data_IF_590986434398
#
_entry.id   IF_590986434398
#
_cell.length_a   1.000
_cell.length_b   1.000
_cell.length_c   1.000
_cell.angle_alpha   90.00
_cell.angle_beta   90.00
_cell.angle_gamma   90.00
#
_symmetry.space_group_name_H-M   'P 1'
#
loop_
_entity.id
_entity.type
_entity.pdbx_description
1 polymer ?
#
# COMPACT_ATOMS: atom_id res chain seq x y z
N UNK A 1 7.85 44.40 11.98
CA UNK A 1 6.93 43.47 12.75
C UNK A 1 6.56 42.43 11.72
N UNK A 2 6.63 41.88 13.10
CA UNK A 2 7.04 40.14 12.43
C UNK A 2 5.38 39.64 12.29
N UNK A 3 5.10 38.64 11.53
CA UNK A 3 4.34 37.73 11.14
C UNK A 3 4.77 36.50 10.97
N UNK A 4 4.96 35.58 11.54
CA UNK A 4 5.24 34.04 11.51
C UNK A 4 4.12 33.66 11.83
N UNK A 5 3.83 33.04 10.80
CA UNK A 5 2.35 31.70 10.16
C UNK A 5 2.74 30.55 10.39
N UNK A 6 2.38 30.15 11.35
CA UNK A 6 2.74 28.43 11.93
C UNK A 6 2.52 27.28 10.56
N UNK A 7 2.72 26.45 10.45
CA UNK A 7 3.57 25.85 9.78
C UNK A 7 2.83 24.35 9.91
N UNK A 8 2.18 23.95 10.74
CA UNK A 8 2.02 23.17 12.20
C UNK A 8 0.87 22.21 11.43
N UNK A 9 -0.05 22.26 10.52
CA UNK A 9 -1.17 21.95 10.13
C UNK A 9 -1.85 21.32 9.53
N UNK A 10 -0.68 20.72 8.65
CA UNK A 10 -0.99 20.05 6.57
C UNK A 10 -0.40 18.91 6.87
N UNK A 11 0.79 18.43 8.04
CA UNK A 11 1.09 16.96 8.03
C UNK A 11 0.44 15.97 8.68
N UNK A 12 -0.54 16.26 8.92
CA UNK A 12 -1.38 14.80 9.57
C UNK A 12 -2.28 14.14 9.18
N UNK A 13 -2.65 13.94 8.04
CA UNK A 13 -3.36 13.11 7.18
C UNK A 13 -3.01 12.43 6.30
N UNK A 14 -1.35 11.50 6.64
CA UNK A 14 -1.02 11.00 5.24
C UNK A 14 0.06 9.92 6.17
N UNK A 15 0.70 9.81 7.12
CA UNK A 15 0.97 8.76 8.00
C UNK A 15 0.39 7.51 8.47
N UNK A 16 -0.25 7.34 7.68
CA UNK A 16 -0.62 5.40 7.82
C UNK A 16 -0.38 4.87 6.66
N UNK A 17 0.89 4.53 6.69
CA UNK A 17 1.76 3.66 6.05
C UNK A 17 2.80 3.31 6.72
N UNK A 18 2.44 1.79 7.56
CA UNK A 18 3.06 0.95 8.17
C UNK A 18 4.53 0.97 8.53
N UNK A 19 4.64 1.34 9.60
CA UNK A 19 5.63 1.04 10.61
C UNK A 19 6.17 -0.09 11.00
N UNK A 20 5.13 -0.92 10.50
CA UNK A 20 4.95 -2.58 11.07
C UNK A 20 7.09 -3.33 10.78
N UNK A 21 7.87 -3.33 11.42
CA UNK A 21 8.92 -4.17 11.69
C UNK A 21 9.70 -3.85 12.78
N UNK A 22 9.65 -4.97 13.33
CA UNK A 22 10.65 -5.75 15.02
C UNK A 22 10.78 -5.10 15.71
N UNK A 23 9.63 -5.66 16.83
CA UNK A 23 9.69 -6.23 18.49
C UNK A 23 10.01 -7.42 18.27
N UNK A 24 11.50 -7.92 18.48
CA UNK A 24 11.54 -9.31 19.11
C UNK A 24 13.20 -9.27 19.79
N UNK A 25 13.10 -8.37 21.05
CA UNK A 25 14.30 -9.26 21.82
C UNK A 25 13.35 -8.47 23.25
N UNK A 26 14.06 -9.60 24.45
CA UNK A 26 14.12 -9.32 25.92
C UNK A 26 15.23 -8.77 26.33
N UNK A 27 14.73 -7.38 27.03
CA UNK A 27 16.00 -7.00 27.73
C UNK A 27 15.21 -6.30 29.08
N UNK A 28 15.40 -7.21 30.20
CA UNK A 28 15.07 -6.33 31.34
C UNK A 28 15.62 -5.12 31.54
N UNK A 29 15.23 -4.21 32.31
CA UNK A 29 15.60 -2.96 32.42
C UNK A 29 14.62 -2.53 33.87
N UNK A 30 15.24 -2.72 35.14
CA UNK A 30 14.95 -2.23 36.32
C UNK A 30 14.32 -0.31 36.01
N UNK A 31 13.41 -0.41 37.46
CA UNK A 31 12.09 0.89 37.62
C UNK A 31 13.69 1.69 38.32
N UNK A 32 13.62 3.47 37.81
CA UNK A 32 14.21 4.28 38.82
C UNK A 32 13.28 4.98 38.32
N UNK A 33 12.47 5.57 39.55
CA UNK A 33 11.47 6.62 39.44
C UNK A 33 12.07 8.25 39.06
N UNK A 34 10.85 9.27 38.83
CA UNK A 34 11.24 10.38 38.83
C UNK A 34 9.88 10.69 38.65
N UNK A 35 9.35 11.73 39.80
CA UNK A 35 8.80 12.32 39.97
C UNK A 35 8.56 13.66 39.26
N UNK A 36 7.56 14.19 38.20
CA UNK A 36 7.67 15.60 37.59
C UNK A 36 6.01 15.89 37.52
N UNK A 37 6.19 16.91 37.64
CA UNK A 37 5.40 18.13 38.09
C UNK A 37 4.05 18.25 37.04
N UNK A 38 2.41 18.13 37.59
CA UNK A 38 1.15 18.34 36.98
C UNK A 38 1.43 19.62 35.76
N UNK A 39 1.00 18.94 34.75
CA UNK A 39 0.91 20.21 33.39
C UNK A 39 -0.77 19.11 33.39
N UNK A 40 -1.82 20.28 32.93
CA UNK A 40 -3.49 19.68 32.66
C UNK A 40 -3.41 18.60 31.13
N UNK A 41 -3.84 17.67 32.03
CA UNK A 41 -4.35 16.84 31.87
C UNK A 41 -5.71 17.04 30.61
N UNK A 42 -5.34 16.77 29.22
CA UNK A 42 -5.82 16.63 28.46
C UNK A 42 -6.15 14.67 28.71
N UNK A 43 -7.29 14.23 29.48
CA UNK A 43 -7.94 13.38 29.88
C UNK A 43 -7.92 12.69 28.06
N UNK A 44 -7.31 11.63 27.49
CA UNK A 44 -7.91 10.70 26.66
C UNK A 44 -9.43 10.49 27.05
N UNK A 45 -10.28 10.53 26.85
CA UNK A 45 -11.52 9.57 26.62
C UNK A 45 -11.50 8.53 26.26
N UNK A 46 -11.18 7.15 27.11
CA UNK A 46 -11.18 5.90 27.08
C UNK A 46 -12.28 5.84 26.69
N UNK A 47 -12.44 5.02 25.42
CA UNK A 47 -13.85 4.43 24.83
C UNK A 47 -13.97 3.26 25.44
N UNK A 48 -15.51 3.12 26.19
CA UNK A 48 -15.75 2.46 27.56
C UNK A 48 -15.96 1.08 27.10
N UNK A 49 -16.66 1.29 25.24
CA UNK A 49 -16.75 0.31 24.30
C UNK A 49 -16.52 -1.00 24.21
N UNK A 50 -17.01 -1.98 24.84
CA UNK A 50 -15.94 -3.16 24.87
C UNK A 50 -16.07 -3.48 22.78
N UNK A 51 -14.35 -3.95 22.64
CA UNK A 51 -14.90 -4.28 20.84
C UNK A 51 -14.32 -5.89 21.04
N UNK A 52 -14.59 -6.05 20.10
CA UNK A 52 -14.41 -7.73 19.50
C UNK A 52 -13.61 -8.12 17.89
N UNK A 53 -12.80 -8.70 17.91
CA UNK A 53 -12.32 -9.56 16.80
C UNK A 53 -12.38 -10.66 16.98
N UNK A 54 -13.42 -11.44 15.76
CA UNK A 54 -13.24 -13.08 15.79
C UNK A 54 -13.63 -13.47 14.19
N UNK A 55 -11.76 -13.87 14.16
CA UNK A 55 -11.81 -14.89 12.84
C UNK A 55 -11.14 -15.75 12.90
N UNK A 56 -10.48 -16.26 11.89
CA UNK A 56 -9.85 -17.95 11.76
C UNK A 56 -8.41 -17.09 11.25
N UNK A 57 -7.28 -18.29 11.17
CA UNK A 57 -6.11 -18.31 10.33
C UNK A 57 -6.11 -19.54 9.27
N UNK A 58 -6.24 -18.86 8.09
CA UNK A 58 -6.11 -20.24 6.95
C UNK A 58 -4.99 -20.22 6.45
N UNK A 59 -5.17 -21.35 5.57
CA UNK A 59 -3.64 -21.65 4.62
C UNK A 59 -4.69 -22.39 3.05
N UNK A 60 -4.08 -21.47 2.53
CA UNK A 60 -4.32 -21.84 1.11
C UNK A 60 -3.92 -23.51 0.69
N UNK A 61 -4.68 -24.60 0.03
CA UNK A 61 -4.86 -26.02 -0.41
C UNK A 61 -3.27 -25.55 -1.38
N UNK A 62 -2.44 -26.36 -1.55
CA UNK A 62 -1.56 -26.37 -2.35
C UNK A 62 -1.73 -27.08 -3.76
N UNK A 63 -2.83 -27.34 -4.42
CA UNK A 63 -3.56 -28.09 -5.05
C UNK A 63 -4.78 -27.84 -5.66
N UNK A 64 -5.38 -26.73 -4.77
CA UNK A 64 -6.67 -25.94 -5.04
C UNK A 64 -6.67 -24.73 -4.26
N UNK A 65 -6.13 -23.48 -5.07
CA UNK A 65 -6.09 -22.24 -4.67
C UNK A 65 -7.49 -21.54 -3.58
N UNK A 66 -8.82 -21.94 -4.22
CA UNK A 66 -9.82 -21.46 -3.84
C UNK A 66 -9.98 -22.74 -2.42
N UNK A 67 -9.56 -23.45 -2.08
CA UNK A 67 -9.57 -24.06 -1.06
C UNK A 67 -9.02 -24.21 0.15
N UNK A 68 -9.22 -23.73 1.33
CA UNK A 68 -8.31 -23.21 2.47
C UNK A 68 -9.21 -24.54 3.13
N UNK A 69 -7.72 -24.11 4.40
CA UNK A 69 -7.93 -25.00 5.65
C UNK A 69 -7.47 -24.48 6.52
N UNK A 70 -8.04 -24.28 7.88
CA UNK A 70 -7.95 -23.76 9.37
C UNK A 70 -6.50 -24.04 9.55
N UNK A 71 -6.03 -23.89 10.09
CA UNK A 71 -4.59 -23.72 11.04
C UNK A 71 -4.94 -23.57 12.08
N UNK A 72 -5.15 -24.63 13.17
CA UNK A 72 -5.01 -24.60 14.34
C UNK A 72 -3.44 -24.68 15.70
N UNK A 73 -3.81 -24.06 16.66
CA UNK A 73 -2.71 -24.57 17.49
C UNK A 73 -1.41 -23.25 17.19
N UNK A 74 -1.23 -22.27 16.30
CA UNK A 74 -0.40 -21.21 16.26
C UNK A 74 -0.90 -19.88 17.14
N UNK A 75 0.32 -19.63 17.26
CA UNK A 75 0.19 -17.79 18.02
C UNK A 75 -0.44 -17.11 17.37
N UNK A 76 -1.31 -16.36 17.50
CA UNK A 76 -2.18 -15.09 17.09
C UNK A 76 -2.01 -13.85 18.26
N UNK A 77 -1.68 -13.11 18.00
CA UNK A 77 -1.26 -11.69 19.04
C UNK A 77 -2.75 -10.59 18.11
N UNK A 78 -2.78 -9.90 19.01
CA UNK A 78 -3.73 -8.51 19.27
C UNK A 78 -2.79 -7.65 19.53
N UNK A 79 -2.60 -6.52 18.59
CA UNK A 79 -1.50 -5.59 17.92
C UNK A 79 -2.27 -4.31 18.42
N UNK A 80 -1.74 -2.82 19.30
CA UNK A 80 -2.22 -1.53 18.79
C UNK A 80 -0.98 -1.03 18.76
N UNK A 81 -1.34 -0.28 17.79
CA UNK A 81 -0.54 0.83 17.14
C UNK A 81 -1.09 2.41 17.08
N UNK A 82 -0.24 3.16 18.10
CA UNK A 82 -0.94 4.65 18.32
C UNK A 82 0.63 5.46 17.92
N UNK A 83 0.23 6.71 18.33
CA UNK A 83 1.28 7.84 18.22
C UNK A 83 1.70 7.81 19.71
N UNK A 84 1.00 7.43 20.70
CA UNK A 84 1.46 7.48 22.30
C UNK A 84 1.97 6.09 22.53
N UNK A 85 1.95 5.13 21.72
CA UNK A 85 2.46 3.39 21.88
C UNK A 85 2.35 2.30 21.38
N UNK A 86 3.32 1.48 20.80
CA UNK A 86 2.68 0.35 19.97
C UNK A 86 3.27 -0.60 20.67
N UNK A 87 2.58 -1.84 20.45
CA UNK A 87 3.11 -3.05 20.97
C UNK A 87 1.40 -4.24 21.05
N UNK A 88 2.28 -5.11 21.84
CA UNK A 88 1.18 -6.31 21.95
C UNK A 88 0.27 -5.90 22.72
N UNK A 89 -1.16 -6.40 22.93
CA UNK A 89 -2.16 -6.63 23.88
C UNK A 89 -2.31 -7.37 24.53
N UNK A 90 -2.97 -8.81 23.59
CA UNK A 90 -3.29 -9.96 24.00
C UNK A 90 -2.85 -11.09 23.22
N UNK A 91 -2.27 -12.33 23.57
CA UNK A 91 -1.73 -13.67 22.41
C UNK A 91 -2.75 -14.32 23.40
N UNK A 92 -3.20 -15.04 21.89
CA UNK A 92 -3.79 -16.75 21.90
C UNK A 92 -3.04 -17.86 21.36
N UNK A 93 -3.08 -19.02 21.40
CA UNK A 93 -3.31 -20.20 19.85
C UNK A 93 -4.28 -20.14 19.63
N UNK A 94 -4.31 -20.33 17.99
CA UNK A 94 -5.68 -20.88 17.49
C UNK A 94 -6.04 -22.11 17.63
N UNK A 95 -7.35 -22.10 17.67
CA UNK A 95 -8.71 -23.02 18.20
C UNK A 95 -8.78 -24.21 17.16
N UNK A 96 -8.92 -25.31 17.21
CA UNK A 96 -9.64 -26.24 15.98
C UNK A 96 -10.55 -25.53 14.92
N UNK A 97 -10.16 -25.41 13.26
CA UNK A 97 -10.48 -25.04 12.18
C UNK A 97 -9.84 -23.73 12.24
N UNK A 98 -8.80 -23.22 13.25
CA UNK A 98 -8.18 -21.76 13.32
C UNK A 98 -8.71 -21.04 13.91
N UNK A 99 -9.79 -20.96 14.35
CA UNK A 99 -10.44 -20.30 14.86
C UNK A 99 -9.54 -18.82 16.42
N UNK A 100 -9.97 -17.83 16.07
CA UNK A 100 -9.63 -17.03 17.26
C UNK A 100 -10.50 -15.78 18.00
N UNK A 101 -10.31 -15.36 19.16
CA UNK A 101 -11.44 -14.29 19.46
C UNK A 101 -10.40 -13.79 20.06
N UNK A 102 -10.72 -12.23 20.27
CA UNK A 102 -9.68 -11.26 21.22
C UNK A 102 -11.14 -10.61 21.44
N UNK A 103 -11.24 -9.53 22.87
CA UNK A 103 -12.44 -8.95 23.42
C UNK A 103 -11.33 -7.85 24.10
N UNK A 104 -11.35 -6.60 23.42
CA UNK A 104 -10.51 -5.35 23.89
C UNK A 104 -11.10 -4.02 24.07
N UNK A 105 -10.44 -3.34 24.61
CA UNK A 105 -11.05 -1.91 25.10
C UNK A 105 -10.28 -1.04 24.56
N UNK A 106 -10.71 -0.01 23.36
CA UNK A 106 -9.43 1.00 22.67
C UNK A 106 -9.24 2.09 23.70
N UNK A 107 -8.07 2.02 24.03
CA UNK A 107 -7.03 2.91 24.82
C UNK A 107 -6.13 3.88 24.50
N UNK A 108 -6.05 4.55 24.81
CA UNK A 108 -4.56 5.63 24.91
C UNK A 108 -5.62 7.14 23.37
N UNK A 109 -4.39 7.26 22.86
CA UNK A 109 -5.23 8.27 21.65
C UNK A 109 -6.15 7.57 20.55
N UNK A 110 -6.99 8.69 20.26
CA UNK A 110 -7.89 8.00 19.04
C UNK A 110 -7.45 7.56 17.63
N UNK A 111 -6.43 7.91 17.56
CA UNK A 111 -5.75 7.52 16.48
C UNK A 111 -5.43 5.99 15.96
N UNK A 112 -5.29 5.27 17.26
CA UNK A 112 -4.89 4.31 17.51
C UNK A 112 -5.38 2.82 16.79
N UNK A 113 -4.39 2.34 16.14
CA UNK A 113 -4.86 1.35 15.21
C UNK A 113 -4.53 -0.17 15.59
N UNK A 114 -5.68 -0.94 15.35
CA UNK A 114 -5.80 -2.57 15.90
C UNK A 114 -5.47 -3.31 15.23
N UNK A 115 -4.94 -4.26 14.80
CA UNK A 115 -4.68 -5.16 14.26
C UNK A 115 -4.56 -6.71 14.87
N UNK A 116 -4.67 -8.00 14.23
CA UNK A 116 -4.35 -9.46 14.96
C UNK A 116 -3.34 -9.90 13.67
N UNK A 117 -2.09 -10.33 14.31
CA UNK A 117 -0.95 -11.37 13.27
C UNK A 117 -1.16 -12.03 14.03
N UNK A 118 -0.84 -13.54 12.99
CA UNK A 118 -0.34 -15.00 13.10
C UNK A 118 1.10 -14.99 12.98
N UNK A 119 1.89 -15.98 13.48
CA UNK A 119 2.99 -16.64 13.42
C UNK A 119 3.03 -17.53 12.65
N UNK A 120 3.01 -18.17 11.62
CA UNK A 120 3.40 -19.72 10.88
C UNK A 120 4.58 -19.30 10.24
N UNK A 121 5.20 -20.62 10.39
CA UNK A 121 6.53 -20.79 9.24
C UNK A 121 7.65 -19.67 9.92
N UNK A 122 7.47 -19.36 10.93
CA UNK A 122 8.62 -17.94 11.04
C UNK A 122 8.47 -16.64 10.96
N UNK A 123 7.51 -16.51 9.81
CA UNK A 123 6.80 -15.30 9.36
C UNK A 123 5.85 -14.95 9.95
N UNK A 124 5.22 -13.44 10.29
CA UNK A 124 4.53 -12.60 10.53
C UNK A 124 3.40 -12.56 9.97
N UNK A 125 2.54 -12.58 9.65
CA UNK A 125 1.09 -12.06 8.74
C UNK A 125 0.21 -11.63 9.54
N UNK A 126 -0.50 -10.74 9.00
CA UNK A 126 -1.62 -9.48 9.83
C UNK A 126 -2.87 -9.94 8.86
N UNK A 127 -3.98 -9.14 9.97
CA UNK A 127 -5.29 -8.90 9.41
C UNK A 127 -5.21 -7.64 9.15
N UNK A 128 -5.99 -7.08 8.53
CA UNK A 128 -6.53 -5.91 8.14
C UNK A 128 -7.12 -5.28 9.13
N UNK A 129 -6.46 -3.92 9.25
CA UNK A 129 -7.16 -2.96 10.08
C UNK A 129 -8.33 -3.01 11.31
N UNK A 130 -8.52 -3.33 12.34
CA UNK A 130 -9.97 -3.30 13.27
C UNK A 130 -10.99 -2.10 13.33
N UNK A 131 -11.13 -1.56 12.05
CA UNK A 131 -11.59 -0.24 12.22
C UNK A 131 -13.40 -0.18 12.63
N UNK A 132 -13.76 -1.33 12.87
CA UNK A 132 -15.23 -1.19 13.37
C UNK A 132 -15.24 -2.22 14.85
N UNK A 133 -16.26 -2.01 16.06
CA UNK A 133 -15.95 -2.00 17.42
C UNK A 133 -16.32 -3.86 17.27
N UNK A 134 -17.14 -4.14 16.17
CA UNK A 134 -17.00 -5.71 15.66
C UNK A 134 -16.44 -6.36 14.60
N UNK A 135 -15.41 -6.49 14.63
CA UNK A 135 -15.06 -7.58 13.08
C UNK A 135 -14.77 -8.76 13.21
N UNK A 136 -15.91 -9.27 12.83
CA UNK A 136 -15.70 -11.09 12.31
C UNK A 136 -15.63 -11.43 11.04
N UNK A 137 -15.80 -12.54 10.59
CA UNK A 137 -15.79 -13.79 9.06
C UNK A 137 -14.40 -13.12 8.09
N UNK A 138 -14.23 -12.30 7.07
CA UNK A 138 -13.58 -12.77 6.03
C UNK A 138 -12.61 -11.43 6.57
N UNK A 139 -13.05 -10.17 6.96
CA UNK A 139 -12.50 -9.05 7.51
C UNK A 139 -11.46 -9.08 8.79
N UNK A 140 -11.49 -10.23 9.24
CA UNK A 140 -10.69 -10.67 10.24
C UNK A 140 -9.58 -12.41 10.08
N UNK A 141 -10.38 -12.78 8.82
CA UNK A 141 -9.20 -13.95 8.40
C UNK A 141 -7.97 -13.30 7.89
N UNK A 142 -6.83 -14.03 8.42
CA UNK A 142 -5.08 -14.41 7.90
C UNK A 142 -4.79 -15.34 7.17
N UNK A 143 -4.66 -15.52 6.21
CA UNK A 143 -3.98 -16.02 5.23
C UNK A 143 -2.57 -15.75 5.37
N UNK A 144 -1.87 -17.38 5.51
CA UNK A 144 -0.99 -18.05 5.94
C UNK A 144 -0.59 -18.76 4.99
N UNK A 145 0.96 -18.92 4.49
CA UNK A 145 1.65 -19.53 3.85
C UNK A 145 2.61 -20.57 4.19
N UNK A 146 3.10 -21.78 2.82
CA UNK A 146 3.85 -22.04 3.44
C UNK A 146 5.40 -21.63 2.62
N UNK A 147 6.59 -22.05 3.07
CA UNK A 147 7.61 -21.18 2.69
C UNK A 147 9.01 -21.91 1.23
N UNK A 148 9.11 -21.51 1.10
CA UNK A 148 10.04 -21.95 -0.04
C UNK A 148 11.73 -20.74 -0.52
N UNK A 149 12.97 -21.47 0.11
CA UNK A 149 13.55 -20.93 0.08
C UNK A 149 14.90 -21.66 -1.44
N UNK A 150 13.89 -21.51 -2.28
CA UNK A 150 14.55 -22.43 -3.81
C UNK A 150 14.01 -21.12 -4.64
N UNK A 151 14.95 -20.93 -5.83
CA UNK A 151 14.66 -20.04 -6.75
C UNK A 151 13.36 -20.10 -7.03
N UNK A 152 12.89 -19.06 -7.16
CA UNK A 152 11.70 -18.72 -7.06
C UNK A 152 11.15 -17.42 -8.02
N UNK A 153 9.91 -17.64 -9.16
CA UNK A 153 9.61 -16.40 -10.29
C UNK A 153 8.95 -15.73 -9.39
N UNK A 154 9.82 -14.64 -9.05
CA UNK A 154 9.05 -13.08 -8.63
C UNK A 154 9.12 -12.45 -10.13
N UNK A 155 7.59 -11.89 -10.01
CA UNK A 155 7.32 -10.97 -11.38
C UNK A 155 7.18 -9.60 -11.18
N UNK A 156 7.98 -8.59 -11.93
CA UNK A 156 7.69 -7.41 -11.75
C UNK A 156 6.58 -6.49 -12.71
N UNK A 157 5.62 -5.98 -11.63
CA UNK A 157 4.46 -5.84 -12.41
C UNK A 157 5.35 -4.40 -13.09
N UNK A 158 5.14 -3.46 -12.16
CA UNK A 158 5.78 -1.78 -12.66
C UNK A 158 7.00 -2.09 -12.10
N UNK A 159 8.01 -0.82 -12.82
CA UNK A 159 8.72 -0.09 -12.00
C UNK A 159 8.86 1.28 -12.64
N UNK A 160 8.84 1.87 -11.98
CA UNK A 160 8.72 3.53 -11.57
C UNK A 160 10.16 3.86 -11.86
N UNK A 161 10.50 5.29 -12.75
CA UNK A 161 11.90 5.67 -12.09
C UNK A 161 11.77 7.08 -12.18
N UNK A 162 11.85 7.92 -11.14
CA UNK A 162 11.88 9.12 -11.38
C UNK A 162 13.01 9.98 -11.57
N UNK A 163 13.43 10.73 -12.24
CA UNK A 163 14.68 11.58 -12.24
C UNK A 163 14.31 12.63 -12.14
N UNK A 164 14.97 13.36 -11.22
CA UNK A 164 14.85 14.95 -10.61
C UNK A 164 15.59 15.76 -11.59
N UNK A 165 15.34 16.99 -11.92
CA UNK A 165 16.27 18.20 -12.06
C UNK A 165 17.45 18.03 -11.68
N UNK A 166 18.87 18.59 -12.11
CA UNK A 166 19.83 18.64 -11.79
C UNK A 166 20.20 19.15 -10.55
N UNK A 167 21.01 18.59 -9.55
CA UNK A 167 21.28 19.32 -8.44
C UNK A 167 22.35 20.53 -8.36
N UNK A 168 22.88 21.20 -7.36
CA UNK A 168 24.14 22.49 -7.70
C UNK A 168 24.97 21.71 -8.20
N UNK A 169 25.08 20.57 -7.92
CA UNK A 169 26.70 20.16 -8.15
C UNK A 169 26.69 19.06 -9.76
N UNK A 170 25.34 19.65 -10.66
CA UNK A 170 25.00 18.79 -11.62
C UNK A 170 24.61 17.08 -11.19
N UNK A 171 24.64 17.11 -10.25
CA UNK A 171 24.15 15.41 -9.91
C UNK A 171 22.61 15.19 -10.16
N UNK A 172 21.92 14.27 -10.30
CA UNK A 172 20.73 13.89 -9.93
C UNK A 172 20.29 12.73 -9.59
N UNK A 173 19.29 13.27 -8.22
CA UNK A 173 18.39 12.64 -7.24
C UNK A 173 17.43 11.39 -8.07
N UNK A 174 17.61 9.78 -7.98
CA UNK A 174 17.05 9.00 -8.80
C UNK A 174 15.84 8.49 -7.82
N UNK A 175 14.95 7.91 -8.27
CA UNK A 175 13.86 7.07 -6.93
C UNK A 175 13.58 6.17 -8.03
N UNK A 176 13.62 5.03 -7.72
CA UNK A 176 12.92 3.87 -8.15
C UNK A 176 12.12 3.31 -7.32
N UNK A 177 10.90 2.63 -8.01
CA UNK A 177 9.45 2.04 -7.61
C UNK A 177 9.48 0.77 -7.99
N UNK A 178 9.57 -0.40 -6.97
CA UNK A 178 9.24 -1.27 -8.22
C UNK A 178 7.89 -2.12 -7.46
N UNK A 179 7.22 -2.43 -7.97
CA UNK A 179 5.86 -3.72 -7.70
C UNK A 179 6.22 -5.18 -7.96
N UNK A 180 6.96 -5.95 -7.01
CA UNK A 180 6.83 -6.95 -7.02
C UNK A 180 6.18 -7.98 -6.94
N UNK A 181 5.46 -9.18 -7.54
CA UNK A 181 4.24 -9.64 -7.60
C UNK A 181 4.90 -11.44 -7.39
N UNK A 182 4.35 -12.14 -6.45
CA UNK A 182 4.61 -13.46 -6.39
C UNK A 182 3.08 -13.89 -6.38
N UNK A 183 3.03 -14.52 -7.49
CA UNK A 183 1.59 -15.09 -8.49
C UNK A 183 1.55 -16.94 -7.75
N UNK A 184 2.18 -17.26 -7.12
CA UNK A 184 2.21 -18.08 -6.40
C UNK A 184 1.25 -18.56 -4.79
N UNK A 185 1.07 -19.55 -4.40
CA UNK A 185 0.35 -19.73 -3.22
C UNK A 185 1.70 -19.77 -2.26
N UNK A 186 2.68 -19.95 -2.41
CA UNK A 186 3.98 -20.31 -1.16
C UNK A 186 4.63 -18.83 -1.11
N UNK A 187 5.02 -18.40 -0.11
CA UNK A 187 6.07 -17.25 0.42
C UNK A 187 7.70 -17.43 0.39
N UNK A 188 8.10 -17.03 -0.81
CA UNK A 188 9.48 -17.27 -0.93
C UNK A 188 10.16 -16.10 0.17
N UNK A 189 11.62 -17.18 0.78
CA UNK A 189 12.01 -16.44 2.16
C UNK A 189 13.54 -16.60 1.20
N UNK A 190 14.43 -16.03 1.71
CA UNK A 190 16.14 -15.78 1.73
C UNK A 190 16.55 -17.40 2.78
N UNK A 191 17.68 -17.54 1.61
CA UNK A 191 18.06 -19.01 2.48
C UNK A 191 19.03 -18.64 3.12
N UNK A 192 19.48 -17.30 3.54
CA UNK A 192 20.61 -17.04 3.95
C UNK A 192 20.91 -15.31 3.47
N UNK A 193 22.16 -14.48 4.01
CA UNK A 193 22.48 -13.28 4.09
C UNK A 193 22.58 -13.52 2.48
N UNK A 194 23.25 -14.33 1.49
CA UNK A 194 24.63 -14.33 0.90
C UNK A 194 22.91 -14.97 -0.72
N UNK A 195 21.93 -15.13 -0.16
CA UNK A 195 20.98 -15.80 -1.29
C UNK A 195 19.40 -15.01 -0.79
N UNK A 196 20.03 -13.83 -1.36
CA UNK A 196 18.87 -12.76 -1.09
C UNK A 196 17.24 -13.27 -1.94
N UNK A 197 16.37 -12.66 -1.78
CA UNK A 197 15.03 -13.17 -2.43
C UNK A 197 14.40 -12.76 -3.31
N UNK A 198 15.33 -11.22 -3.33
CA UNK A 198 15.13 -10.53 -4.91
C UNK A 198 16.35 -9.82 -5.12
N UNK A 199 16.40 -9.36 -6.16
CA UNK A 199 17.38 -8.69 -6.61
C UNK A 199 17.17 -7.25 -8.18
N UNK A 200 17.89 -6.21 -7.48
CA UNK A 200 18.26 -5.40 -8.67
C UNK A 200 19.51 -4.51 -8.63
N UNK A 201 19.89 -4.28 -10.60
CA UNK A 201 20.87 -3.64 -10.45
C UNK A 201 21.02 -2.08 -10.19
N UNK A 202 21.55 -1.69 -9.40
CA UNK A 202 22.07 -0.17 -9.63
C UNK A 202 22.83 0.35 -11.00
N UNK A 203 22.52 1.17 -11.42
CA UNK A 203 23.18 2.16 -12.79
C UNK A 203 24.98 2.08 -11.75
N UNK A 204 25.77 1.98 -12.55
CA UNK A 204 27.83 2.81 -12.53
C UNK A 204 27.15 4.25 -12.08
N UNK A 205 28.14 4.59 -10.85
CA UNK A 205 28.28 5.52 -9.77
C UNK A 205 27.21 5.86 -9.38
N UNK A 206 26.10 5.37 -9.13
CA UNK A 206 25.21 5.53 -7.96
C UNK A 206 25.60 5.41 -6.20
N UNK A 207 25.55 6.47 -5.76
CA UNK A 207 25.70 7.13 -4.54
C UNK A 207 24.44 7.20 -3.51
N UNK A 208 24.65 7.06 -2.41
CA UNK A 208 23.84 7.69 -1.40
C UNK A 208 22.55 6.65 -1.30
N UNK A 209 22.36 5.22 -1.67
CA UNK A 209 21.67 4.73 -1.43
C UNK A 209 20.96 4.75 -0.11
N UNK A 210 19.53 4.96 -0.29
CA UNK A 210 18.23 4.85 0.65
C UNK A 210 17.19 4.08 0.50
N UNK A 211 16.88 3.38 1.24
CA UNK A 211 15.45 2.67 1.33
C UNK A 211 14.37 3.80 1.08
N UNK A 212 13.41 4.26 0.32
CA UNK A 212 12.32 4.93 0.45
C UNK A 212 11.19 4.09 1.38
N UNK A 213 9.63 4.56 1.48
CA UNK A 213 8.07 3.91 1.70
C UNK A 213 8.14 2.52 1.22
N UNK A 214 7.76 0.94 1.81
CA UNK A 214 8.35 0.41 0.83
C UNK A 214 7.47 -0.75 2.19
N UNK A 215 6.62 -2.10 1.40
CA UNK A 215 6.16 -2.71 2.36
C UNK A 215 6.93 -3.50 2.95
N UNK A 216 8.32 -3.76 2.23
CA UNK A 216 9.34 -4.45 3.00
C UNK A 216 10.43 -3.55 3.49
N UNK A 217 10.45 -4.51 4.89
CA UNK A 217 11.06 -3.32 6.20
C UNK A 217 12.82 -2.76 5.80
N UNK A 218 12.88 -1.67 5.57
CA UNK A 218 13.91 -0.97 5.53
C UNK A 218 15.33 -1.51 5.72
N UNK A 219 15.23 -2.81 7.15
CA UNK A 219 17.03 -2.97 7.22
C UNK A 219 16.91 -4.68 6.68
N UNK A 220 15.82 -4.93 5.93
CA UNK A 220 16.07 -6.21 5.01
C UNK A 220 16.16 -6.13 3.52
N UNK A 221 16.48 -4.52 3.02
CA UNK A 221 17.14 -3.95 1.95
C UNK A 221 18.25 -3.64 2.33
N UNK A 222 19.72 -3.95 1.13
CA UNK A 222 20.82 -3.53 1.06
C UNK A 222 20.98 -2.89 -0.10
N UNK A 223 22.20 -2.37 -0.24
CA UNK A 223 23.32 -2.10 -1.29
C UNK A 223 24.48 -3.01 -1.01
N UNK A 224 24.91 -4.06 -1.92
CA UNK A 224 25.80 -4.79 -2.04
C UNK A 224 26.66 -4.99 -3.19
N UNK A 225 27.30 -3.40 -3.14
CA UNK A 225 28.08 -3.15 -4.01
C UNK A 225 27.77 -3.24 -5.90
N UNK A 226 26.56 -2.21 -5.93
CA UNK A 226 25.85 -1.66 -7.11
C UNK A 226 24.82 -2.96 -7.15
N UNK A 227 24.52 -3.57 -6.53
CA UNK A 227 23.05 -4.49 -6.16
C UNK A 227 22.37 -4.33 -5.23
N UNK A 228 21.23 -4.14 -5.31
CA UNK A 228 19.74 -3.71 -4.13
C UNK A 228 19.86 -5.52 -3.94
N UNK A 229 19.81 -5.91 -2.63
CA UNK A 229 19.49 -7.31 -2.19
C UNK A 229 18.33 -6.72 -1.55
N UNK A 230 17.26 -7.76 -1.22
CA UNK A 230 16.32 -7.90 -0.70
C UNK A 230 16.48 -9.09 0.08
N UNK A 231 16.21 -9.53 1.79
CA UNK A 231 16.31 -10.65 2.56
C UNK A 231 14.97 -11.12 3.00
N UNK A 232 14.15 -10.16 2.79
CA UNK A 232 12.30 -10.19 3.96
C UNK A 232 12.03 -11.54 3.08
N UNK A 233 11.36 -12.06 3.71
CA UNK A 233 10.03 -12.89 2.90
C UNK A 233 9.02 -12.49 2.01
N UNK A 234 9.01 -12.99 0.61
CA UNK A 234 7.94 -12.04 -0.06
C UNK A 234 6.92 -12.96 -0.01
N UNK A 235 5.68 -12.64 0.57
CA UNK A 235 4.38 -13.45 1.02
C UNK A 235 3.82 -13.77 -0.92
N UNK A 236 2.56 -14.25 -1.22
CA UNK A 236 1.90 -14.34 -2.29
C UNK A 236 1.32 -12.83 -2.23
N UNK A 237 1.26 -12.42 -3.16
CA UNK A 237 0.40 -10.98 -3.83
C UNK A 237 1.28 -10.18 -3.99
N UNK A 238 1.10 -8.59 -4.41
CA UNK A 238 2.11 -7.73 -4.75
C UNK A 238 2.43 -7.07 -3.65
N UNK A 239 3.82 -6.90 -3.61
CA UNK A 239 4.73 -6.30 -2.86
C UNK A 239 5.53 -4.59 -3.67
N UNK A 240 5.22 -3.35 -3.15
CA UNK A 240 6.12 -2.35 -3.36
C UNK A 240 7.65 -2.23 -2.50
N UNK A 241 8.50 -1.67 -3.46
CA UNK A 241 9.75 -1.50 -2.74
C UNK A 241 10.39 -0.46 -3.68
N UNK A 242 10.47 0.77 -2.62
CA UNK A 242 11.42 1.66 -3.16
C UNK A 242 12.40 2.27 -2.79
N UNK A 243 12.98 2.76 -3.20
CA UNK A 243 14.93 3.31 -2.82
C UNK A 243 14.96 4.71 -4.04
N UNK A 244 15.93 5.23 -3.28
CA UNK A 244 16.42 6.10 -3.99
C UNK A 244 18.30 6.17 -3.89
N UNK A 245 18.24 6.88 -4.96
CA UNK A 245 19.96 7.12 -4.70
C UNK A 245 20.38 8.25 -5.48
N UNK A 246 21.73 8.84 -5.63
CA UNK A 246 22.33 10.05 -6.80
C UNK A 246 22.97 9.01 -7.54
N UNK A 247 23.22 9.66 -9.03
CA UNK A 247 24.02 9.78 -9.84
C UNK A 247 25.15 11.00 -10.47
N UNK A 248 26.16 11.40 -10.08
CA UNK A 248 26.58 12.43 -10.57
C UNK A 248 26.63 12.73 -12.03
N UNK A 249 26.80 13.76 -12.34
CA UNK A 249 26.44 14.50 -13.58
C UNK A 249 27.72 14.00 -14.78
N UNK A 250 28.79 13.43 -14.40
CA UNK A 250 29.88 12.76 -15.29
C UNK A 250 29.31 11.16 -15.96
N UNK A 251 28.44 10.83 -14.81
CA UNK A 251 28.23 9.45 -15.62
C UNK A 251 26.47 9.38 -15.98
N UNK A 252 26.05 10.53 -16.59
CA UNK A 252 25.69 10.75 -17.85
C UNK A 252 26.20 10.51 -18.93
N UNK A 253 25.20 10.17 -20.40
CA UNK A 253 23.87 9.40 -20.10
C UNK A 253 23.99 8.11 -19.32
N UNK A 254 23.17 8.29 -18.34
CA UNK A 254 22.55 6.89 -17.39
C UNK A 254 22.22 5.82 -18.07
N UNK A 255 22.40 4.64 -17.67
CA UNK A 255 22.25 3.13 -17.96
C UNK A 255 21.56 2.75 -16.87
N UNK A 256 20.31 2.14 -16.94
CA UNK A 256 19.72 1.45 -16.11
C UNK A 256 19.40 0.32 -16.21
N UNK A 257 20.38 -0.86 -16.08
CA UNK A 257 19.82 -2.19 -16.74
C UNK A 257 18.65 -2.45 -15.88
N UNK A 258 17.85 -4.01 -16.47
CA UNK A 258 17.21 -4.65 -16.25
C UNK A 258 17.33 -5.50 -15.81
N UNK A 259 16.91 -7.11 -15.14
CA UNK A 259 17.51 -8.33 -14.85
C UNK A 259 16.73 -9.06 -15.16
N UNK A 260 15.55 -8.70 -15.10
CA UNK A 260 13.83 -9.36 -15.61
C UNK A 260 13.08 -8.39 -16.52
N UNK A 261 12.01 -9.43 -16.88
CA UNK A 261 10.95 -9.00 -17.78
C UNK A 261 10.39 -7.39 -16.64
N UNK A 262 9.62 -6.72 -17.05
CA UNK A 262 8.97 -5.55 -16.54
C UNK A 262 8.04 -5.58 -17.24
N UNK A 263 6.76 -5.87 -16.93
CA UNK A 263 5.34 -5.69 -17.36
C UNK A 263 4.90 -4.08 -18.14
N UNK A 264 5.08 -3.27 -16.73
CA UNK A 264 4.88 -1.74 -17.08
C UNK A 264 6.11 -1.26 -16.46
N UNK A 265 6.80 -0.11 -17.30
CA UNK A 265 7.95 0.70 -17.00
C UNK A 265 7.17 1.85 -17.42
N UNK A 266 7.67 2.74 -16.18
CA UNK A 266 7.20 4.25 -16.60
C UNK A 266 8.50 5.09 -15.77
N UNK A 267 8.57 6.02 -16.77
CA UNK A 267 10.05 6.91 -16.46
C UNK A 267 9.34 8.20 -16.34
N UNK A 268 9.98 8.99 -15.44
CA UNK A 268 9.37 10.65 -15.10
C UNK A 268 10.73 11.29 -15.09
N UNK A 269 10.68 12.21 -15.93
CA UNK A 269 11.85 13.25 -16.05
C UNK A 269 11.86 14.76 -15.67
N UNK A 270 12.10 15.21 -14.95
CA UNK A 270 11.53 16.81 -14.26
C UNK A 270 12.87 17.50 -15.37
N UNK A 271 13.31 17.17 -16.07
CA UNK A 271 13.78 17.82 -16.40
C UNK A 271 13.48 18.14 -18.01
N UNK A 272 12.53 18.72 -18.99
CA UNK A 272 12.04 18.82 -19.82
C UNK A 272 12.91 18.49 -21.36
N UNK A 273 14.39 19.13 -21.16
CA UNK A 273 15.39 18.44 -22.00
C UNK A 273 16.13 16.87 -22.17
N UNK A 274 15.58 16.16 -21.12
CA UNK A 274 16.22 14.72 -20.79
C UNK A 274 15.25 14.03 -22.06
N UNK A 275 16.06 13.39 -22.18
CA UNK A 275 15.50 12.33 -23.56
C UNK A 275 16.27 10.83 -22.71
N UNK A 276 14.95 9.97 -23.11
CA UNK A 276 14.86 8.73 -22.65
C UNK A 276 14.04 7.59 -23.10
N UNK A 277 15.07 6.29 -23.60
CA UNK A 277 15.24 5.60 -24.58
C UNK A 277 14.94 4.11 -23.52
N UNK A 278 14.02 2.97 -24.30
CA UNK A 278 14.50 1.79 -23.98
C UNK A 278 13.48 1.09 -25.13
N UNK A 279 13.34 -0.30 -25.05
CA UNK A 279 13.06 -1.20 -26.53
C UNK A 279 11.60 -0.75 -27.09
N UNK A 280 10.53 -0.66 -25.97
CA UNK A 280 8.95 -0.64 -25.88
C UNK A 280 8.60 0.92 -25.34
N UNK A 281 9.42 1.44 -25.09
CA UNK A 281 9.43 2.97 -24.31
C UNK A 281 8.82 3.86 -25.22
N UNK A 282 7.73 4.95 -25.34
CA UNK A 282 7.07 5.43 -25.38
C UNK A 282 6.64 6.84 -25.13
N UNK A 283 7.15 8.32 -25.09
CA UNK A 283 6.21 9.22 -24.63
C UNK A 283 5.14 9.54 -24.45
N UNK A 284 4.47 9.93 -23.76
CA UNK A 284 3.20 9.69 -23.17
C UNK A 284 2.90 11.34 -22.81
N UNK A 285 1.83 12.28 -22.27
CA UNK A 285 1.63 13.20 -21.75
C UNK A 285 1.79 13.49 -20.47
N UNK A 286 2.90 14.90 -20.28
CA UNK A 286 3.73 15.50 -19.50
C UNK A 286 2.49 15.79 -18.01
N UNK A 287 2.73 14.86 -16.89
CA UNK A 287 2.57 14.71 -15.60
C UNK A 287 2.65 15.98 -15.16
N UNK A 288 1.65 16.54 -13.91
CA UNK A 288 1.81 17.67 -13.09
C UNK A 288 2.01 16.89 -11.81
N UNK A 289 2.53 16.73 -10.90
CA UNK A 289 2.57 15.65 -9.62
C UNK A 289 3.34 17.16 -8.09
N UNK A 290 2.78 17.65 -7.15
CA UNK A 290 2.50 18.96 -6.84
C UNK A 290 3.47 19.66 -7.43
N UNK A 291 2.31 20.09 -8.16
CA UNK A 291 3.15 21.56 -9.02
C UNK A 291 4.58 21.56 -9.75
N UNK A 292 4.84 20.35 -9.33
CA UNK A 292 5.91 20.03 -10.59
C UNK A 292 5.60 19.34 -11.89
N UNK A 293 6.03 19.65 -12.79
CA UNK A 293 6.00 19.14 -14.55
C UNK A 293 6.94 17.71 -14.68
N UNK A 294 6.51 17.02 -14.95
CA UNK A 294 7.72 16.08 -15.49
C UNK A 294 7.24 15.39 -16.80
N UNK A 295 7.89 15.03 -17.98
CA UNK A 295 7.71 14.57 -19.08
C UNK A 295 7.68 13.20 -18.46
N UNK A 296 6.82 12.13 -19.81
CA UNK A 296 6.21 11.14 -18.86
C UNK A 296 6.71 10.12 -19.99
N UNK A 297 7.24 9.26 -19.75
CA UNK A 297 7.31 8.23 -20.53
C UNK A 297 6.62 6.25 -20.10
N UNK A 298 6.06 6.00 -20.75
CA UNK A 298 5.65 4.34 -20.82
C UNK A 298 5.99 3.43 -21.80
N UNK A 299 6.62 2.45 -21.13
CA UNK A 299 6.65 1.02 -22.10
C UNK A 299 5.77 -0.50 -21.42
N UNK A 300 5.62 -1.27 -22.40
CA UNK A 300 4.85 -2.60 -21.80
C UNK A 300 5.83 -3.11 -22.20
N UNK A 301 6.16 -4.55 -21.31
CA UNK A 301 6.56 -5.69 -21.60
C UNK A 301 7.94 -5.36 -21.99
N UNK A 302 8.58 -5.01 -21.06
CA UNK A 302 10.00 -4.26 -21.23
C UNK A 302 10.84 -5.80 -20.98
N UNK A 303 11.88 -6.38 -22.31
CA UNK A 303 12.32 -7.98 -21.89
C UNK A 303 13.56 -7.86 -21.07
N UNK A 304 14.03 -8.76 -20.27
CA UNK A 304 14.51 -9.01 -19.29
C UNK A 304 16.14 -8.24 -20.45
N UNK A 305 17.00 -7.92 -19.96
CA UNK A 305 18.01 -7.62 -20.36
C UNK A 305 18.36 -6.06 -20.93
N UNK A 306 16.72 -5.55 -20.89
CA UNK A 306 16.97 -4.35 -21.55
C UNK A 306 17.72 -3.27 -20.77
N UNK A 307 17.80 -2.31 -21.69
CA UNK A 307 18.44 -0.96 -20.74
C UNK A 307 17.62 0.61 -21.21
N UNK A 308 17.32 0.81 -19.60
CA UNK A 308 16.82 2.32 -20.19
C UNK A 308 17.74 3.15 -19.73
N UNK A 309 17.94 4.02 -21.23
CA UNK A 309 19.09 5.08 -20.87
C UNK A 309 18.19 6.86 -20.73
N UNK A 310 18.97 7.49 -20.05
CA UNK A 310 18.39 8.77 -19.69
C UNK A 310 19.92 9.57 -20.33
N UNK A 311 19.26 10.72 -21.16
CA UNK A 311 20.60 11.25 -21.35
C UNK A 311 19.49 12.90 -20.60
N UNK A 312 20.39 13.53 -19.70
CA UNK A 312 20.06 14.58 -19.15
C UNK A 312 20.97 15.73 -19.74
N UNK A 313 20.53 16.68 -20.11
CA UNK A 313 21.93 17.78 -20.04
C UNK A 313 22.43 18.24 -19.21
N UNK A 314 23.78 18.33 -19.02
CA UNK A 314 24.54 19.67 -18.06
C UNK A 314 24.14 20.37 -18.13
N UNK A 315 23.74 21.55 -16.93
CA UNK A 315 23.54 23.01 -17.44
C UNK A 315 22.15 23.29 -17.16
N UNK A 316 21.26 22.72 -16.10
CA UNK A 316 19.89 22.99 -15.51
C UNK A 316 19.94 23.90 -14.55
N UNK A 317 18.81 24.61 -14.52
CA UNK A 317 18.53 25.61 -13.02
C UNK A 317 18.29 24.65 -11.90
N UNK A 318 19.62 24.67 -10.89
CA UNK A 318 19.22 23.73 -10.10
C UNK A 318 18.02 23.77 -8.94
N UNK A 319 17.25 23.03 -8.75
CA UNK A 319 16.19 22.42 -8.24
C UNK A 319 16.83 22.56 -6.46
N UNK A 320 16.47 23.61 -5.82
CA UNK A 320 16.79 23.50 -4.31
C UNK A 320 15.76 22.49 -3.01
N UNK A 321 15.14 21.02 -3.90
CA UNK A 321 14.35 20.93 -2.92
C UNK A 321 14.48 18.77 -2.76
N UNK A 322 15.59 18.69 -2.38
CA UNK A 322 15.66 17.46 -2.44
C UNK A 322 14.88 16.36 -1.21
N UNK A 323 13.78 16.57 -0.40
CA UNK A 323 13.41 16.31 0.65
C UNK A 323 11.46 15.79 0.07
N UNK A 324 11.28 16.62 -1.05
CA UNK A 324 9.95 16.08 -1.57
C UNK A 324 10.26 14.70 -2.64
N UNK A 325 11.49 14.30 -3.10
CA UNK A 325 11.57 13.12 -4.09
C UNK A 325 11.02 11.73 -3.85
N UNK A 326 10.82 11.63 -2.20
CA UNK A 326 10.57 10.40 -1.39
C UNK A 326 8.93 10.37 -1.09
N UNK A 327 7.85 11.46 -0.96
CA UNK A 327 6.58 12.19 -0.93
C UNK A 327 6.09 11.71 -2.33
N UNK A 328 6.86 12.05 -3.17
CA UNK A 328 6.50 12.01 -4.81
C UNK A 328 6.36 10.64 -5.15
N UNK A 329 6.95 9.54 -4.44
CA UNK A 329 7.17 8.36 -5.13
C UNK A 329 5.73 7.26 -4.39
N UNK A 330 6.06 7.88 -3.05
CA UNK A 330 4.66 7.62 -2.40
C UNK A 330 3.39 8.11 -2.94
N UNK A 331 3.08 9.31 -3.88
CA UNK A 331 1.75 9.50 -3.72
C UNK A 331 1.59 8.78 -5.39
N UNK A 332 2.95 8.85 -6.37
CA UNK A 332 2.70 8.18 -7.21
C UNK A 332 2.53 6.56 -7.09
N UNK A 333 3.00 5.75 -6.43
CA UNK A 333 3.17 4.50 -5.73
C UNK A 333 1.31 4.19 -5.62
N UNK A 334 0.88 4.71 -4.91
CA UNK A 334 -0.68 4.56 -3.73
C UNK A 334 -1.31 5.13 -5.15
N UNK A 335 -1.90 5.54 -5.94
CA UNK A 335 -2.52 6.20 -7.28
C UNK A 335 -2.44 5.33 -8.10
N UNK A 336 -0.83 4.55 -8.25
CA UNK A 336 -1.33 3.29 -9.40
C UNK A 336 -1.66 2.15 -9.15
N UNK A 337 -1.22 1.72 -7.79
CA UNK A 337 -1.88 0.65 -6.87
C UNK A 337 -3.68 0.92 -7.12
N UNK A 338 -4.02 1.98 -6.72
CA UNK A 338 -5.37 2.41 -7.13
C UNK A 338 -6.12 2.12 -8.35
N UNK A 339 -4.93 2.55 -9.60
CA UNK A 339 -5.78 2.34 -10.67
C UNK A 339 -5.35 0.87 -11.34
N UNK A 340 -4.42 0.16 -11.00
CA UNK A 340 -3.83 -1.06 -11.49
C UNK A 340 -5.18 -1.89 -10.82
N UNK A 341 -5.67 -1.89 -9.12
CA UNK A 341 -6.48 -3.11 -8.74
C UNK A 341 -7.57 -2.80 -9.16
N UNK A 342 -8.40 -1.33 -9.82
CA UNK A 342 -9.17 -1.05 -9.99
C UNK A 342 -9.29 -1.49 -11.59
N UNK A 343 -8.58 -1.67 -12.46
CA UNK A 343 -8.24 -2.24 -13.68
C UNK A 343 -8.10 -4.00 -14.13
N UNK A 344 -7.55 -4.67 -12.84
CA UNK A 344 -7.59 -5.63 -12.61
C UNK A 344 -8.95 -6.34 -11.81
N UNK A 345 -9.53 -5.46 -10.98
CA UNK A 345 -10.84 -5.74 -10.12
C UNK A 345 -11.81 -5.93 -11.32
N UNK A 346 -11.89 -5.23 -12.06
CA UNK A 346 -12.83 -5.13 -13.59
C UNK A 346 -12.37 -6.87 -14.37
N UNK A 347 -11.35 -6.99 -14.64
CA UNK A 347 -11.18 -8.28 -15.70
C UNK A 347 -11.18 -9.17 -14.70
N UNK A 348 -11.01 -9.76 -13.45
CA UNK A 348 -11.44 -10.63 -12.42
C UNK A 348 -12.76 -10.46 -11.63
N UNK A 349 -13.89 -10.42 -12.21
CA UNK A 349 -15.07 -11.00 -11.94
C UNK A 349 -14.95 -12.02 -12.25
N UNK A 350 -14.64 -13.07 -11.15
CA UNK A 350 -14.74 -14.45 -11.85
C UNK A 350 -16.39 -14.69 -12.18
N UNK A 351 -16.56 -15.00 -13.54
CA UNK A 351 -18.09 -15.67 -13.58
C UNK A 351 -17.62 -16.97 -13.14
N UNK A 352 -18.73 -16.49 -11.89
CA UNK A 352 -18.97 -18.51 -11.17
C UNK A 352 -19.70 -19.08 -12.39
N UNK A 353 -19.66 -19.87 -13.47
CA UNK A 353 -20.46 -20.79 -13.60
C UNK A 353 -21.73 -21.43 -12.77
N UNK A 354 -22.53 -20.75 -12.13
CA UNK A 354 -23.08 -21.79 -10.96
C UNK A 354 -23.93 -22.76 -11.97
N UNK A 355 -22.93 -23.69 -12.04
CA UNK A 355 -24.32 -25.78 -12.58
C UNK A 355 -25.07 -25.27 -11.14
N UNK A 356 -26.53 -25.19 -11.93
CA UNK A 356 -27.72 -25.03 -11.76
C UNK A 356 -28.20 -26.26 -10.26
N UNK A 357 -28.90 -25.73 -9.29
CA UNK A 357 -30.05 -25.85 -8.71
C UNK A 357 -31.25 -25.63 -8.35
N UNK A 358 -32.27 -25.63 -8.66
CA UNK A 358 -33.28 -24.83 -9.22
C UNK A 358 -33.78 -24.52 -8.03
N UNK A 359 -34.08 -22.95 -7.83
CA UNK A 359 -35.32 -22.63 -6.99
C UNK A 359 -35.08 -20.73 -6.93
N UNK A 360 -35.88 -20.56 -8.04
CA UNK A 360 -36.51 -18.75 -8.11
C UNK A 360 -36.54 -18.09 -6.63
N UNK A 361 -35.92 -17.24 -6.67
CA UNK A 361 -36.32 -15.89 -6.13
C UNK A 361 -35.51 -14.99 -6.61
N UNK A 362 -36.55 -14.03 -6.81
CA UNK A 362 -36.58 -12.99 -7.36
C UNK A 362 -35.54 -11.70 -6.46
N UNK A 363 -33.97 -11.78 -6.72
CA UNK A 363 -33.20 -10.99 -5.68
C UNK A 363 -33.78 -9.89 -6.01
N UNK A 364 -34.11 -8.94 -5.23
CA UNK A 364 -34.71 -7.85 -5.58
C UNK A 364 -33.76 -6.52 -5.81
N UNK A 365 -33.32 -6.45 -6.73
CA UNK A 365 -32.85 -5.43 -7.86
C UNK A 365 -32.49 -3.89 -7.65
N UNK A 366 -33.71 -3.67 -6.96
CA UNK A 366 -34.37 -2.29 -6.99
C UNK A 366 -33.73 -1.87 -6.16
N UNK A 367 -33.02 -1.85 -4.58
CA UNK A 367 -32.37 -1.09 -3.88
C UNK A 367 -31.18 -0.74 -4.31
N UNK A 368 -30.46 -1.69 -4.82
CA UNK A 368 -29.01 -1.66 -5.37
C UNK A 368 -28.99 -0.50 -6.37
N UNK A 369 -29.70 -0.65 -7.19
CA UNK A 369 -30.18 0.25 -8.82
C UNK A 369 -30.54 1.25 -8.24
N UNK A 370 -31.23 1.90 -7.34
CA UNK A 370 -31.52 3.35 -6.79
C UNK A 370 -30.25 4.00 -5.95
N UNK A 371 -29.56 3.04 -4.98
CA UNK A 371 -28.45 3.36 -4.48
C UNK A 371 -27.33 3.89 -5.77
N UNK A 372 -26.98 3.01 -6.34
CA UNK A 372 -25.82 3.31 -7.69
C UNK A 372 -26.49 4.51 -8.42
N UNK A 373 -28.57 5.20 -9.08
CA UNK A 373 -28.63 6.06 -9.18
C UNK A 373 -28.05 7.63 -8.28
N UNK A 374 -28.20 7.49 -7.29
CA UNK A 374 -28.13 8.50 -5.97
C UNK A 374 -26.60 8.58 -6.23
N UNK A 375 -25.63 7.57 -6.46
CA UNK A 375 -24.20 8.07 -6.53
C UNK A 375 -23.65 8.55 -7.85
N UNK A 376 -24.46 8.28 -9.37
CA UNK A 376 -24.22 8.71 -10.16
C UNK A 376 -24.73 10.38 -10.38
N UNK A 377 -25.52 10.50 -9.42
CA UNK A 377 -25.90 12.01 -9.76
C UNK A 377 -25.28 12.74 -8.45
N UNK A 378 -24.54 12.68 -7.38
CA UNK A 378 -23.95 12.70 -6.85
C UNK A 378 -22.68 13.14 -7.24
N UNK A 379 -22.30 11.99 -8.31
CA UNK A 379 -20.79 12.37 -9.30
C UNK A 379 -21.00 13.64 -10.14
N UNK A 380 -22.32 13.46 -10.92
CA UNK A 380 -22.52 14.24 -11.84
C UNK A 380 -22.59 15.93 -11.44
N UNK A 381 -22.90 16.13 -10.00
CA UNK A 381 -23.20 16.94 -9.50
C UNK A 381 -21.58 17.53 -8.78
N UNK A 382 -20.82 16.71 -7.99
CA UNK A 382 -19.63 17.63 -7.72
C UNK A 382 -18.32 17.61 -8.92
N UNK A 383 -19.03 17.35 -10.49
CA UNK A 383 -18.69 17.62 -11.70
C UNK A 383 -18.38 19.06 -11.89
N UNK A 384 -19.69 19.23 -11.29
CA UNK A 384 -19.60 20.98 -11.73
C UNK A 384 -19.13 22.25 -10.44
N UNK A 385 -18.26 22.67 -11.35
CA UNK A 385 -17.39 23.72 -10.83
C UNK A 385 -18.03 25.12 -9.93
N UNK A 386 -19.13 25.41 -10.28
CA UNK A 386 -20.08 26.45 -9.94
C UNK A 386 -21.45 26.05 -10.50
N UNK A 387 -22.33 25.30 -9.43
CA UNK A 387 -23.85 24.87 -9.90
C UNK A 387 -24.65 25.78 -9.61
N UNK A 388 -25.18 26.01 -10.48
CA UNK A 388 -26.20 27.65 -10.06
C UNK A 388 -27.06 27.39 -9.32
N UNK A 389 -28.08 28.41 -8.45
CA UNK A 389 -28.73 27.96 -7.52
C UNK A 389 -30.13 27.28 -8.00
N UNK A 390 -30.57 27.36 -8.89
CA UNK A 390 -31.64 26.47 -9.73
C UNK A 390 -31.02 25.30 -10.16
N UNK A 391 -29.52 24.68 -10.29
CA UNK A 391 -29.43 23.47 -10.54
C UNK A 391 -29.33 22.68 -9.15
N UNK A 392 -28.69 23.50 -8.33
CA UNK A 392 -28.70 22.87 -6.94
C UNK A 392 -30.23 22.51 -6.20
N UNK A 393 -31.06 23.15 -6.24
CA UNK A 393 -32.06 22.98 -5.96
C UNK A 393 -32.94 21.88 -7.02
N UNK A 394 -32.61 21.99 -7.72
CA UNK A 394 -32.87 20.63 -8.79
C UNK A 394 -32.34 19.52 -8.19
N UNK A 395 -31.31 19.39 -7.73
CA UNK A 395 -30.06 18.23 -7.79
C UNK A 395 -30.83 17.57 -6.18
N UNK A 396 -30.83 18.57 -4.72
CA UNK A 396 -31.32 18.15 -4.49
C UNK A 396 -33.05 17.56 -3.76
N UNK A 397 -33.53 18.22 -5.07
CA UNK A 397 -34.86 17.93 -5.15
C UNK A 397 -35.11 15.98 -5.55
N UNK A 398 -34.08 15.83 -6.30
CA UNK A 398 -33.74 14.48 -7.43
C UNK A 398 -33.32 13.62 -6.49
N UNK A 399 -32.32 14.33 -5.48
CA UNK A 399 -31.39 13.38 -4.49
C UNK A 399 -32.78 12.40 -3.01
N UNK A 400 -33.26 13.51 -3.09
CA UNK A 400 -34.16 13.42 -2.25
C UNK A 400 -35.77 12.35 -2.42
N UNK A 401 -36.01 12.51 -3.76
CA UNK A 401 -36.94 11.72 -4.10
C UNK A 401 -36.35 10.27 -4.34
N UNK A 402 -34.90 9.49 -4.69
CA UNK A 402 -34.16 8.93 -4.93
C UNK A 402 -34.14 8.13 -3.59
N UNK A 403 -33.83 8.93 -2.32
CA UNK A 403 -33.94 8.53 -0.81
C UNK A 403 -35.12 7.69 -0.46
N UNK A 404 -36.28 8.49 -0.79
CA UNK A 404 -36.76 7.97 -0.36
C UNK A 404 -37.63 6.64 -0.64
N UNK A 405 -37.28 6.56 -2.23
CA UNK A 405 -37.77 5.64 -3.09
C UNK A 405 -36.52 4.20 -2.59
N UNK A 406 -35.53 4.57 -2.52
CA UNK A 406 -34.25 3.38 -1.75
C UNK A 406 -35.02 3.36 -0.05
N UNK A 407 -35.60 4.20 0.50
CA UNK A 407 -35.90 3.79 2.21
C UNK A 407 -37.02 2.70 1.96
N UNK A 408 -37.99 3.28 0.75
CA UNK A 408 -39.67 2.29 0.69
C UNK A 408 -38.84 0.59 -0.27
N UNK A 409 -38.34 0.93 -0.81
CA UNK A 409 -37.40 -0.50 -1.09
C UNK A 409 -36.98 -1.52 -0.14
N UNK A 410 -35.84 -0.33 0.90
CA UNK A 410 -35.32 -1.47 1.90
C UNK A 410 -36.36 -2.11 2.85
N UNK A 411 -37.69 -1.32 3.19
CA UNK A 411 -38.69 -1.14 3.99
C UNK A 411 -39.50 -2.69 3.25
N UNK A 412 -39.55 -2.47 2.17
CA UNK A 412 -40.25 -3.75 1.71
C UNK A 412 -39.63 -5.08 1.60
N UNK A 413 -38.29 -4.85 1.77
CA UNK A 413 -37.47 -6.30 1.97
C UNK A 413 -37.12 -6.50 3.55
N UNK A 414 -37.39 -5.79 4.45
CA UNK A 414 -37.63 -5.57 5.82
C UNK A 414 -38.71 -6.10 6.29
N UNK A 415 -39.59 -6.03 5.37
CA UNK A 415 -41.05 -7.06 6.13
C UNK A 415 -41.10 -8.42 4.99
N UNK A 416 -40.39 -8.49 4.42
CA UNK A 416 -40.44 -9.84 3.25
C UNK A 416 -39.64 -10.62 3.76
N UNK A 417 -38.41 -10.41 4.72
CA UNK A 417 -37.56 -11.19 5.54
C UNK A 417 -37.75 -11.66 7.29
#
# INVERSE_FOLDING_TARGET
MSGRLSLGRLCRALAVGLAIAAVAAPAAARAQGSTSLLGPDTSSASDTLQRMVKGRVVRPDSTDSSAVSGVPGIWVTLHRVGSDTAGPIDSMRTAAGGRYQFRYRHTGRADAIYFVSASYAGIAYFSLPLLTPRVTGDSAEIIVYDTTSRTFPLTIRGRHVIVSAPNVDGSHDIVEVYEITNDSGITAISRDNAHPTWTALLPPGAVGFSVGQSDISPRAVRDAGGRVEVVAPIAPGLKQLSFSYRVPARDFPLSIPMTKPVSVLEVLTEDPRATVSAPNLKAEAAVAIEGRKFARYVGQNEPADAVLRVDSPTGGTPSHQQRYLAVLAIALGVAMVGALTFVFARRRAPRIAIVGHPADVPVDDDAERLAREIASLDAQFEQQAEPSSDARAAYEERRDALKRSLARALDARRTRA
#
